data_IF_512444218965
#
_entry.id   IF_512444218965
#
_cell.length_a   1.000
_cell.length_b   1.000
_cell.length_c   1.000
_cell.angle_alpha   90.00
_cell.angle_beta   90.00
_cell.angle_gamma   90.00
#
_symmetry.space_group_name_H-M   'P 1'
#
loop_
_entity.id
_entity.type
_entity.pdbx_description
1 polymer ?
#
# COMPACT_ATOMS: atom_id res chain seq x y z
N UNK A 1 -17.17 28.95 9.33
CA UNK A 1 -16.72 28.76 8.03
C UNK A 1 -16.52 27.60 7.29
N UNK A 2 -17.59 27.48 5.84
CA UNK A 2 -17.55 26.26 5.66
C UNK A 2 -16.59 26.01 4.36
N UNK A 3 -15.61 25.08 4.18
CA UNK A 3 -14.83 24.76 3.57
C UNK A 3 -15.16 23.75 2.42
N UNK A 4 -15.92 24.32 1.54
CA UNK A 4 -16.13 23.52 0.12
C UNK A 4 -14.78 23.35 -0.63
N UNK A 5 -14.55 21.82 -0.35
CA UNK A 5 -13.81 21.11 -1.33
C UNK A 5 -14.11 21.20 -2.85
N UNK A 6 -13.62 21.69 -3.64
CA UNK A 6 -13.78 21.42 -4.97
C UNK A 6 -14.00 20.21 -5.51
N UNK A 7 -14.51 20.34 -6.62
CA UNK A 7 -14.96 18.40 -6.62
C UNK A 7 -13.87 17.45 -7.88
N UNK A 8 -13.11 18.74 -8.16
CA UNK A 8 -12.10 17.73 -9.08
C UNK A 8 -10.99 17.57 -8.13
N UNK A 9 -10.65 17.95 -6.69
CA UNK A 9 -9.61 17.51 -5.74
C UNK A 9 -10.29 16.18 -5.21
N UNK A 10 -11.95 15.82 -4.97
CA UNK A 10 -12.00 14.63 -4.29
C UNK A 10 -12.39 13.57 -5.52
N UNK A 11 -12.07 14.02 -6.84
CA UNK A 11 -12.11 13.24 -8.10
C UNK A 11 -10.55 12.64 -7.97
N UNK A 12 -9.81 13.22 -7.85
CA UNK A 12 -7.99 13.09 -7.78
C UNK A 12 -7.94 11.63 -6.32
N UNK A 13 -8.51 11.75 -5.65
CA UNK A 13 -8.22 10.86 -4.64
C UNK A 13 -9.32 9.33 -5.03
N UNK A 14 -10.70 9.97 -5.31
CA UNK A 14 -11.58 8.74 -5.92
C UNK A 14 -10.30 8.02 -6.76
N UNK A 15 -9.74 8.52 -8.18
CA UNK A 15 -8.33 7.92 -8.87
C UNK A 15 -7.80 6.91 -8.22
N UNK A 16 -7.25 7.56 -7.45
CA UNK A 16 -6.30 7.02 -6.46
C UNK A 16 -6.55 5.81 -5.84
N UNK A 17 -8.09 6.13 -5.45
CA UNK A 17 -8.31 4.54 -4.64
C UNK A 17 -9.13 3.35 -5.61
N UNK A 18 -9.21 3.79 -7.03
CA UNK A 18 -9.85 2.79 -8.07
C UNK A 18 -8.55 2.13 -8.95
N UNK A 19 -6.91 3.06 -9.34
CA UNK A 19 -6.04 2.81 -9.82
C UNK A 19 -5.47 2.11 -8.44
N UNK A 20 -4.99 2.06 -7.30
CA UNK A 20 -4.88 0.71 -6.51
C UNK A 20 -5.40 -0.64 -5.91
N UNK A 21 -7.08 -0.42 -6.48
CA UNK A 21 -7.84 -1.68 -6.26
C UNK A 21 -7.77 -1.65 -4.49
N UNK A 22 -8.08 -0.50 -3.78
CA UNK A 22 -7.38 -0.48 -2.51
C UNK A 22 -9.02 0.47 -2.04
N UNK A 23 -9.58 -0.04 -0.83
CA UNK A 23 -10.78 0.97 -0.21
C UNK A 23 -9.80 1.45 0.94
N UNK A 24 -8.89 2.46 0.67
CA UNK A 24 -8.40 3.54 1.23
C UNK A 24 -9.46 3.91 1.94
N UNK A 25 -10.48 4.55 1.38
CA UNK A 25 -11.14 5.94 1.70
C UNK A 25 -12.44 5.64 2.03
N UNK A 26 -13.49 4.42 2.30
CA UNK A 26 -14.69 4.64 2.33
C UNK A 26 -14.53 4.05 3.82
N UNK A 27 -14.49 3.34 4.57
CA UNK A 27 -14.10 2.70 6.14
C UNK A 27 -13.21 3.48 6.70
N UNK A 28 -12.04 4.24 5.72
CA UNK A 28 -11.09 5.25 7.30
C UNK A 28 -11.08 6.09 7.26
N UNK A 29 -11.55 6.94 5.91
CA UNK A 29 -11.53 8.63 6.49
C UNK A 29 -12.46 8.97 7.34
N UNK A 30 -13.38 8.44 8.13
CA UNK A 30 -14.12 8.34 8.56
C UNK A 30 -13.42 9.06 10.10
N UNK A 31 -12.39 8.13 10.73
CA UNK A 31 -11.69 8.10 11.51
C UNK A 31 -10.57 9.16 11.69
N UNK A 32 -10.17 9.76 10.48
CA UNK A 32 -9.57 10.77 10.51
C UNK A 32 -9.66 12.24 10.40
N UNK A 33 -11.23 12.22 10.10
CA UNK A 33 -11.79 13.33 9.55
C UNK A 33 -11.77 15.03 10.55
N UNK A 34 -11.19 14.45 12.11
CA UNK A 34 -10.45 15.40 12.45
C UNK A 34 -9.11 16.17 12.34
N UNK A 35 -8.08 15.13 11.75
CA UNK A 35 -6.66 15.48 11.21
C UNK A 35 -6.82 15.98 10.27
N UNK A 36 -7.63 15.47 9.06
CA UNK A 36 -8.27 16.58 7.42
C UNK A 36 -8.54 17.52 8.13
N UNK A 37 -9.23 17.87 8.86
CA UNK A 37 -10.14 19.02 9.18
C UNK A 37 -9.21 20.35 9.84
N UNK A 38 -8.15 19.58 10.34
CA UNK A 38 -6.89 20.41 11.21
C UNK A 38 -5.78 20.97 10.08
N UNK A 39 -5.62 20.10 9.32
CA UNK A 39 -4.48 20.38 8.15
C UNK A 39 -5.06 19.73 7.28
N UNK A 40 -5.81 20.11 6.14
CA UNK A 40 -5.87 19.24 4.99
C UNK A 40 -4.77 18.95 3.94
N UNK A 41 -3.67 20.17 4.01
CA UNK A 41 -2.27 19.57 2.80
C UNK A 41 -1.97 18.51 3.34
N UNK A 42 -1.19 18.66 4.79
CA UNK A 42 -0.68 17.80 4.97
C UNK A 42 -1.11 16.41 5.50
N UNK A 43 -2.83 15.89 5.47
CA UNK A 43 -3.34 14.75 5.55
C UNK A 43 -3.36 14.30 4.25
N UNK A 44 -3.22 15.16 2.81
CA UNK A 44 -3.41 14.74 1.78
C UNK A 44 -1.76 14.14 1.41
N UNK A 45 -0.41 14.94 1.42
CA UNK A 45 0.75 14.30 1.32
C UNK A 45 1.36 13.25 2.42
N UNK A 46 0.69 12.80 3.42
CA UNK A 46 0.09 11.66 4.61
C UNK A 46 0.07 10.42 3.02
N UNK A 47 -1.75 10.58 2.54
CA UNK A 47 -2.41 10.22 2.14
C UNK A 47 -0.90 9.24 0.68
N UNK A 48 -0.91 9.94 0.30
CA UNK A 48 -0.12 10.14 -1.45
C UNK A 48 1.43 9.76 -0.73
N UNK A 49 2.06 9.98 0.11
CA UNK A 49 2.97 8.62 0.72
C UNK A 49 2.56 7.34 1.07
N UNK A 50 1.76 7.46 1.36
CA UNK A 50 1.12 5.88 2.15
C UNK A 50 0.58 5.36 0.91
N UNK A 51 0.34 5.90 -0.30
CA UNK A 51 -0.11 5.29 -1.85
C UNK A 51 1.12 4.88 -2.41
N UNK A 52 2.10 5.92 -2.73
CA UNK A 52 3.58 5.48 -3.03
C UNK A 52 4.22 3.94 -2.27
N UNK A 53 4.09 4.62 -1.05
CA UNK A 53 5.26 3.66 -0.32
C UNK A 53 4.46 1.69 -0.95
N UNK A 54 3.02 1.83 -0.90
CA UNK A 54 2.03 0.70 -1.05
C UNK A 54 2.13 -0.02 -2.67
N UNK A 55 2.63 1.34 -3.48
CA UNK A 55 2.94 1.06 -4.70
C UNK A 55 4.17 0.20 -4.99
N UNK A 56 5.13 1.10 -4.48
CA UNK A 56 6.59 0.09 -4.17
C UNK A 56 6.64 -1.05 -3.65
N UNK A 57 5.78 -1.20 -2.91
CA UNK A 57 5.61 -2.81 -2.04
C UNK A 57 5.05 -3.98 -2.85
N UNK A 58 4.15 -3.55 -3.94
CA UNK A 58 3.26 -4.19 -5.08
C UNK A 58 4.73 -4.58 -6.29
N UNK A 59 5.13 -3.26 -6.48
CA UNK A 59 6.12 -3.38 -7.18
C UNK A 59 7.29 -4.41 -6.69
N UNK A 60 7.48 -4.22 -5.69
CA UNK A 60 8.54 -5.73 -4.79
C UNK A 60 7.90 -6.99 -5.38
N UNK A 61 6.23 -6.80 -4.77
CA UNK A 61 5.86 -8.39 -4.65
C UNK A 61 6.11 -8.85 -6.57
N UNK A 62 5.83 -7.91 -7.11
CA UNK A 62 5.83 -8.27 -8.64
C UNK A 62 7.49 -9.02 -9.21
N UNK A 63 8.66 -8.20 -8.48
CA UNK A 63 9.64 -8.81 -8.53
C UNK A 63 9.95 -10.26 -8.23
N UNK A 64 9.09 -11.36 -7.29
CA UNK A 64 9.21 -12.31 -6.82
C UNK A 64 8.06 -13.31 -7.90
N UNK A 65 8.01 -14.61 -7.57
CA UNK A 65 7.75 -15.46 -8.71
C UNK A 65 6.66 -15.67 -7.73
N UNK A 66 5.18 -15.33 -7.15
CA UNK A 66 4.21 -16.09 -6.21
C UNK A 66 3.53 -16.48 -6.37
N UNK A 67 3.29 -16.06 -7.93
CA UNK A 67 1.52 -16.73 -8.85
C UNK A 67 0.71 -16.40 -8.36
N UNK A 68 -0.26 -17.36 -7.54
CA UNK A 68 -1.42 -17.38 -6.98
C UNK A 68 -1.26 -16.79 -5.50
N UNK A 69 -0.23 -16.74 -5.20
CA UNK A 69 -0.14 -16.18 -3.96
C UNK A 69 -0.03 -14.86 -3.49
N UNK A 70 -0.29 -14.02 -4.75
CA UNK A 70 0.73 -13.02 -4.85
C UNK A 70 -0.57 -11.71 -3.68
N UNK A 71 -1.88 -12.06 -4.18
CA UNK A 71 -3.06 -11.25 -3.49
C UNK A 71 -2.64 -11.47 -1.82
N UNK A 72 -2.20 -12.64 -1.59
CA UNK A 72 -2.43 -13.34 -0.44
C UNK A 72 -1.30 -12.27 0.58
N UNK A 73 -0.39 -12.53 -0.52
CA UNK A 73 1.32 -11.86 0.29
C UNK A 73 0.61 -10.35 -0.09
N UNK A 74 0.53 -9.71 -0.76
CA UNK A 74 0.22 -8.18 -0.93
C UNK A 74 -0.82 -7.55 0.28
N UNK A 75 -1.94 -8.90 0.66
CA UNK A 75 -2.86 -8.23 1.54
C UNK A 75 -2.13 -8.25 3.01
N UNK A 76 -1.37 -9.59 3.37
CA UNK A 76 -0.81 -9.71 4.35
C UNK A 76 0.10 -8.18 4.26
N UNK A 77 1.66 -8.06 3.58
CA UNK A 77 2.25 -7.07 3.75
C UNK A 77 1.51 -5.75 3.97
N UNK A 78 0.07 -5.31 3.11
CA UNK A 78 -0.06 -4.00 3.22
C UNK A 78 -0.44 -3.96 4.61
N UNK A 79 -0.88 -4.77 5.40
CA UNK A 79 -1.09 -4.69 6.77
C UNK A 79 0.03 -4.25 7.44
N UNK A 80 1.34 -5.18 7.25
CA UNK A 80 2.26 -5.29 7.95
C UNK A 80 3.19 -3.29 7.64
N UNK A 81 3.06 -3.39 6.42
CA UNK A 81 3.54 -2.34 5.70
C UNK A 81 2.92 -0.83 6.74
N UNK A 82 1.74 -0.97 6.75
CA UNK A 82 0.94 0.08 7.27
C UNK A 82 1.01 0.41 8.97
N UNK A 83 1.31 -0.86 9.59
CA UNK A 83 1.11 -1.09 11.19
C UNK A 83 2.82 -0.67 10.77
N UNK A 84 4.07 -0.55 9.96
CA UNK A 84 5.26 -0.03 10.45
C UNK A 84 5.26 1.25 10.33
N UNK A 85 4.57 1.93 9.25
CA UNK A 85 4.34 3.02 8.49
C UNK A 85 3.56 4.39 10.17
N UNK A 86 2.76 3.77 10.92
CA UNK A 86 1.89 4.07 11.79
C UNK A 86 3.04 4.97 12.63
N UNK A 87 3.87 4.45 13.49
CA UNK A 87 5.34 5.34 14.16
C UNK A 87 6.65 4.89 13.42
N UNK A 88 6.81 5.40 12.05
CA UNK A 88 8.36 4.78 11.91
C UNK A 88 9.26 6.17 12.85
N UNK A 89 10.36 5.42 12.46
CA UNK A 89 11.40 5.97 13.28
C UNK A 89 11.49 7.38 12.29
N UNK A 90 12.00 8.20 13.61
CA UNK A 90 12.61 10.03 12.45
C UNK A 90 12.84 9.55 11.54
N UNK A 91 14.77 8.52 11.28
CA UNK A 91 14.93 8.50 10.40
C UNK A 91 14.87 7.95 9.12
N UNK A 92 13.35 7.06 9.35
CA UNK A 92 13.21 6.34 7.85
C UNK A 92 12.04 7.10 7.83
N UNK A 93 11.06 8.26 8.32
CA UNK A 93 10.30 9.08 7.86
C UNK A 93 11.02 10.35 7.00
N UNK A 94 12.34 10.85 7.31
CA UNK A 94 12.96 11.74 6.90
C UNK A 94 13.81 10.76 5.70
N UNK A 95 14.04 9.72 5.56
CA UNK A 95 14.22 8.82 4.34
C UNK A 95 13.58 8.51 3.26
N UNK A 96 12.35 8.46 3.90
CA UNK A 96 10.74 8.43 2.88
C UNK A 96 10.46 9.82 2.25
N UNK A 97 10.66 10.73 3.21
CA UNK A 97 10.57 12.17 2.96
C UNK A 97 11.33 12.68 1.32
N UNK A 98 12.56 12.51 1.95
CA UNK A 98 13.47 12.69 0.92
C UNK A 98 13.50 12.13 -0.38
N UNK A 99 13.65 11.10 -0.23
CA UNK A 99 13.24 9.97 -1.73
C UNK A 99 12.16 10.56 -2.51
N UNK A 100 10.71 10.71 -1.43
CA UNK A 100 9.51 11.02 -2.38
C UNK A 100 9.96 12.56 -2.99
N UNK A 101 10.31 13.82 -2.05
CA UNK A 101 10.95 14.45 -2.96
C UNK A 101 11.71 15.19 -3.74
N UNK A 102 12.64 14.31 -3.67
CA UNK A 102 13.76 14.41 -4.73
C UNK A 102 13.48 13.38 -6.12
N UNK A 103 12.55 12.44 -6.16
CA UNK A 103 12.27 11.93 -7.18
C UNK A 103 10.84 12.25 -7.78
N UNK A 104 10.49 13.63 -6.75
CA UNK A 104 9.34 14.20 -7.40
C UNK A 104 7.95 13.69 -7.19
N UNK A 105 8.21 12.26 -6.39
CA UNK A 105 6.61 11.62 -6.65
C UNK A 105 5.52 12.41 -5.88
N UNK A 106 5.56 13.09 -4.81
CA UNK A 106 4.53 13.68 -4.11
C UNK A 106 4.35 14.90 -5.07
N UNK A 107 4.81 15.12 -6.02
CA UNK A 107 4.38 16.31 -7.12
C UNK A 107 4.20 15.71 -8.86
N UNK A 108 4.36 14.92 -8.81
CA UNK A 108 4.14 14.56 -10.49
C UNK A 108 3.28 13.39 -10.30
N UNK A 109 1.75 14.27 -10.63
CA UNK A 109 0.97 13.00 -11.50
C UNK A 109 1.24 12.54 -12.63
N UNK A 110 1.86 12.65 -13.11
CA UNK A 110 2.20 12.48 -14.57
C UNK A 110 3.10 12.14 -15.10
N UNK A 111 3.96 10.92 -14.38
CA UNK A 111 5.03 10.07 -14.84
C UNK A 111 4.47 8.77 -14.64
N UNK A 112 4.84 8.61 -16.48
CA UNK A 112 4.29 7.53 -16.43
C UNK A 112 4.49 6.12 -16.12
N UNK A 113 5.83 6.60 -15.45
CA UNK A 113 6.25 5.14 -14.58
C UNK A 113 7.15 5.68 -13.38
N UNK A 114 6.49 6.18 -12.31
CA UNK A 114 7.92 6.19 -11.52
C UNK A 114 8.90 5.25 -10.53
N UNK A 115 9.88 6.01 -10.71
CA UNK A 115 11.00 5.05 -10.00
C UNK A 115 10.58 5.06 -8.61
N UNK A 116 10.85 3.57 -8.05
CA UNK A 116 10.61 3.58 -6.62
C UNK A 116 11.90 2.85 -6.04
N UNK A 117 12.94 2.73 -6.91
CA UNK A 117 14.38 2.18 -6.41
C UNK A 117 14.61 2.33 -4.92
N UNK A 118 14.35 4.09 -4.72
CA UNK A 118 14.65 4.40 -3.53
C UNK A 118 14.07 4.02 -2.03
N UNK A 119 12.56 4.46 -2.40
CA UNK A 119 11.34 3.98 -1.45
C UNK A 119 11.57 2.30 -1.80
N UNK A 120 11.75 1.63 -2.08
CA UNK A 120 11.70 -0.45 -2.23
C UNK A 120 13.18 -0.29 -1.42
N UNK A 121 14.53 0.66 -1.84
CA UNK A 121 15.17 0.03 -0.44
C UNK A 121 14.77 0.47 0.78
N UNK A 122 14.29 1.44 1.21
CA UNK A 122 13.77 1.94 2.58
C UNK A 122 12.89 0.58 3.18
N UNK A 123 11.57 0.38 1.92
CA UNK A 123 11.08 -0.82 2.83
C UNK A 123 11.71 -2.31 3.04
N UNK A 124 12.80 -2.43 2.22
CA UNK A 124 13.70 -3.80 2.22
C UNK A 124 14.55 -3.67 4.03
N UNK A 125 14.70 -2.54 4.18
CA UNK A 125 15.08 -1.98 5.51
C UNK A 125 14.43 -2.14 6.89
N UNK A 126 12.89 -1.48 6.24
CA UNK A 126 11.99 -0.94 7.19
C UNK A 126 10.89 -2.59 7.81
N UNK A 127 10.87 -3.32 6.75
CA UNK A 127 10.61 -4.94 6.89
C UNK A 127 11.23 -5.75 7.22
N UNK A 128 11.25 -6.53 8.37
CA UNK A 128 11.93 -7.30 9.06
C UNK A 128 12.10 -8.72 8.62
N UNK A 129 13.12 -9.57 8.76
CA UNK A 129 12.56 -11.00 8.40
C UNK A 129 11.43 -11.51 8.93
N UNK A 130 10.77 -11.33 10.07
CA UNK A 130 9.47 -11.84 10.91
C UNK A 130 8.56 -11.24 9.74
N UNK A 131 8.31 -10.17 9.38
CA UNK A 131 7.60 -9.43 7.63
C UNK A 131 7.78 -10.14 7.00
N UNK A 132 9.15 -10.37 6.23
CA UNK A 132 9.15 -11.33 5.23
C UNK A 132 8.48 -12.88 5.10
N UNK A 133 8.99 -13.63 6.30
CA UNK A 133 8.43 -14.90 6.52
C UNK A 133 6.78 -14.88 6.47
N UNK A 134 6.13 -13.83 7.56
CA UNK A 134 4.89 -13.76 7.45
C UNK A 134 4.09 -14.04 6.26
N UNK A 135 4.43 -12.64 5.49
CA UNK A 135 4.69 -12.51 3.82
C UNK A 135 4.44 -14.06 2.76
N UNK A 136 5.55 -14.49 2.96
CA UNK A 136 5.54 -15.98 2.02
C UNK A 136 4.68 -16.88 3.24
N UNK A 137 4.96 -16.81 4.19
CA UNK A 137 3.66 -18.16 4.63
C UNK A 137 2.21 -17.58 4.37
N UNK A 138 1.61 -16.38 4.32
CA UNK A 138 0.37 -16.28 3.96
C UNK A 138 0.09 -16.37 2.44
N UNK A 139 1.22 -16.10 1.40
CA UNK A 139 1.01 -16.72 -0.07
C UNK A 139 1.24 -18.29 -0.37
N UNK A 140 1.71 -19.18 0.62
CA UNK A 140 2.02 -20.33 0.31
C UNK A 140 0.74 -21.07 0.99
N UNK A 141 -0.24 -20.21 2.25
CA UNK A 141 -1.13 -21.01 2.58
C UNK A 141 -2.38 -20.36 2.08
N UNK A 142 -2.35 -19.61 0.65
CA UNK A 142 -3.35 -19.39 -0.18
C UNK A 142 -3.37 -20.30 -1.13
N UNK A 143 -2.03 -21.07 -1.30
CA UNK A 143 -1.67 -22.03 -2.59
C UNK A 143 -2.18 -23.24 -2.13
N UNK A 144 -2.16 -23.41 -0.74
CA UNK A 144 -2.31 -25.16 -0.05
C UNK A 144 -4.24 -24.65 0.21
N UNK A 145 -4.71 -23.68 0.85
CA UNK A 145 -6.38 -23.63 0.39
C UNK A 145 -6.91 -24.15 -0.59
N UNK A 146 -6.35 -23.09 -1.86
CA UNK A 146 -6.67 -23.60 -3.35
C UNK A 146 -6.85 -25.07 -3.63
N UNK A 147 -5.61 -25.71 -3.26
CA UNK A 147 -5.21 -26.96 -3.77
C UNK A 147 -6.15 -27.99 -3.23
N UNK A 148 -6.13 -28.04 -1.46
CA UNK A 148 -7.43 -28.69 -0.85
C UNK A 148 -8.84 -28.22 -1.43
N UNK A 149 -9.39 -27.28 -1.74
CA UNK A 149 -10.81 -27.09 -2.41
C UNK A 149 -10.71 -27.57 -3.26
N UNK A 150 -9.92 -27.52 -4.43
CA UNK A 150 -10.05 -28.23 -5.85
C UNK A 150 -10.11 -30.08 -5.71
N UNK A 151 -9.30 -30.16 -4.63
CA UNK A 151 -9.45 -31.76 -4.85
C UNK A 151 -10.87 -32.21 -3.93
N UNK A 152 -11.28 -31.20 -2.73
CA UNK A 152 -12.35 -31.61 -2.30
C UNK A 152 -13.94 -31.66 -2.87
N UNK A 153 -13.37 -30.45 -4.39
CA UNK A 153 -14.52 -30.88 -5.60
C UNK A 153 -14.22 -31.86 -6.24
N UNK A 154 -13.37 -32.47 -6.37
CA UNK A 154 -13.24 -33.69 -7.30
C UNK A 154 -13.28 -35.00 -6.67
N UNK A 155 -13.18 -34.73 -5.03
CA UNK A 155 -13.70 -35.96 -4.50
C UNK A 155 -14.97 -36.37 -4.57
N UNK A 156 -16.28 -34.99 -4.54
CA UNK A 156 -17.40 -35.10 -4.30
C UNK A 156 -18.11 -35.44 -5.70
N UNK A 157 -17.58 -35.16 -6.68
CA UNK A 157 -17.88 -35.51 -8.71
C UNK A 157 -17.45 -36.84 -8.42
N UNK A 158 -16.98 -37.67 -7.64
CA UNK A 158 -16.69 -39.05 -8.44
C UNK A 158 -17.47 -40.53 -7.00
#
# INVERSE_FOLDING_TARGET
MIFKISDDRFDELLKIEEEVNCDIGAGYAGAYLPEFLADPIHFQQIRRLQAIVLEAFQSLLNELNLGIGKDAAFTCGRKLVLERLIQPPVTIQQQLWDALQEDGLIQSALQPQPDYAKVKAILRTTLTQADWSAIATAASESIRIQMLEYWNQTAQAS
#
